data_IF_856294620523
#
_entry.id   IF_856294620523
#
_cell.length_a   1.000
_cell.length_b   1.000
_cell.length_c   1.000
_cell.angle_alpha   90.00
_cell.angle_beta   90.00
_cell.angle_gamma   90.00
#
_symmetry.space_group_name_H-M   'P 1'
#
loop_
_entity.id
_entity.type
_entity.pdbx_description
1 polymer ?
#
# COMPACT_ATOMS: atom_id res chain seq x y z
N UNK A 1 12.55 -5.22 27.77
CA UNK A 1 12.66 -6.54 27.73
C UNK A 1 13.78 -6.46 26.39
N UNK A 2 14.47 -5.76 25.72
CA UNK A 2 15.29 -5.16 24.52
C UNK A 2 16.73 -5.70 25.26
N UNK A 3 16.65 -4.74 26.81
CA UNK A 3 18.05 -5.07 27.24
C UNK A 3 18.18 -6.49 27.38
N UNK A 4 17.05 -7.36 27.76
CA UNK A 4 17.24 -8.80 28.21
C UNK A 4 17.46 -9.65 26.98
N UNK A 5 16.72 -9.46 25.62
CA UNK A 5 17.20 -9.60 24.31
C UNK A 5 18.95 -9.41 24.41
N UNK A 6 19.16 -8.62 24.47
CA UNK A 6 20.56 -8.08 24.14
C UNK A 6 21.94 -8.62 25.00
N UNK A 7 21.40 -9.21 26.54
CA UNK A 7 22.35 -10.06 27.89
C UNK A 7 22.00 -11.46 27.26
N UNK A 8 20.82 -11.57 26.42
CA UNK A 8 20.78 -13.50 26.12
C UNK A 8 21.89 -13.61 24.86
N UNK A 9 21.76 -12.29 24.14
CA UNK A 9 23.00 -12.59 22.50
C UNK A 9 23.70 -12.70 22.81
N UNK A 10 24.15 -11.73 24.40
CA UNK A 10 25.79 -11.55 24.82
C UNK A 10 26.33 -13.53 25.00
N UNK A 11 25.34 -13.66 25.79
CA UNK A 11 25.69 -15.18 26.73
C UNK A 11 25.71 -16.28 25.20
N UNK A 12 24.53 -16.00 24.67
CA UNK A 12 24.37 -17.14 23.23
C UNK A 12 24.83 -16.31 21.75
N UNK A 13 25.75 -16.03 21.75
CA UNK A 13 26.26 -15.71 19.97
C UNK A 13 26.15 -16.45 19.10
N UNK A 14 25.29 -16.51 18.08
CA UNK A 14 24.89 -17.17 17.13
C UNK A 14 23.81 -18.36 17.15
N UNK A 15 23.32 -18.27 18.58
CA UNK A 15 22.13 -19.25 18.80
C UNK A 15 20.67 -18.51 17.89
N UNK A 16 20.04 -19.50 16.75
CA UNK A 16 18.91 -18.86 16.06
C UNK A 16 17.96 -18.90 17.16
N UNK A 17 17.21 -19.51 18.47
CA UNK A 17 16.72 -19.47 18.54
C UNK A 17 17.03 -18.33 19.77
N UNK A 18 17.81 -16.94 20.17
CA UNK A 18 18.09 -15.93 20.58
C UNK A 18 17.60 -14.65 19.46
N UNK A 19 18.06 -15.05 18.53
CA UNK A 19 18.40 -13.87 17.36
C UNK A 19 17.06 -13.79 16.51
N UNK A 20 16.36 -15.23 16.36
CA UNK A 20 14.93 -14.81 15.97
C UNK A 20 13.80 -13.93 16.64
N UNK A 21 13.36 -14.29 17.77
CA UNK A 21 12.37 -14.03 18.55
C UNK A 21 13.11 -12.17 19.60
N UNK A 22 13.93 -12.37 18.85
CA UNK A 22 14.85 -10.89 19.15
C UNK A 22 14.75 -10.11 17.78
N UNK A 23 14.63 -10.34 16.46
CA UNK A 23 14.75 -9.88 15.46
C UNK A 23 13.28 -9.35 15.52
N UNK A 24 12.08 -9.89 15.82
CA UNK A 24 10.58 -10.16 15.76
C UNK A 24 10.45 -9.01 16.80
N UNK A 25 10.92 -9.04 18.02
CA UNK A 25 10.65 -8.06 18.98
C UNK A 25 11.33 -6.25 18.32
N UNK A 26 12.34 -6.64 17.65
CA UNK A 26 12.73 -5.65 17.26
C UNK A 26 11.86 -4.56 16.13
N UNK A 27 11.27 -5.63 15.14
CA UNK A 27 10.82 -5.35 14.06
C UNK A 27 9.41 -4.67 14.91
N UNK A 28 8.65 -5.13 16.01
CA UNK A 28 7.19 -4.91 16.39
C UNK A 28 7.94 -3.60 16.92
N UNK A 29 9.19 -3.53 17.60
CA UNK A 29 9.20 -1.97 18.61
C UNK A 29 9.78 -0.75 17.59
N UNK A 30 9.94 -1.27 16.48
CA UNK A 30 10.01 -0.14 15.46
C UNK A 30 11.95 0.34 15.37
N UNK A 31 12.09 -0.54 16.39
CA UNK A 31 13.65 -0.67 15.99
C UNK A 31 15.15 -1.16 15.21
N UNK A 32 14.26 -0.37 13.62
CA UNK A 32 14.46 -0.87 12.49
C UNK A 32 16.40 -1.18 11.90
N UNK A 33 17.02 -0.17 12.42
CA UNK A 33 18.27 -0.77 13.19
C UNK A 33 18.95 -1.94 12.96
N UNK A 34 18.33 -1.99 14.21
CA UNK A 34 18.70 -3.38 15.23
C UNK A 34 17.99 -4.78 14.04
N UNK A 35 16.91 -4.79 13.80
CA UNK A 35 16.01 -5.58 12.73
C UNK A 35 17.05 -6.21 11.93
N UNK A 36 17.82 -4.81 11.21
CA UNK A 36 18.37 -5.10 9.91
C UNK A 36 19.79 -6.08 10.40
N UNK A 37 20.26 -5.54 11.13
CA UNK A 37 21.25 -5.90 11.55
C UNK A 37 21.19 -7.54 12.03
N UNK A 38 20.25 -8.14 12.69
CA UNK A 38 19.85 -9.13 13.16
C UNK A 38 19.29 -9.84 11.71
N UNK A 39 18.78 -9.74 10.93
CA UNK A 39 18.05 -9.83 9.94
C UNK A 39 19.16 -10.59 8.70
N UNK A 40 20.33 -9.76 9.01
CA UNK A 40 21.70 -9.98 8.26
C UNK A 40 22.35 -10.74 8.75
N UNK A 41 22.78 -11.07 10.27
CA UNK A 41 22.93 -12.31 11.16
C UNK A 41 22.59 -13.89 11.34
N UNK A 42 21.31 -13.57 11.01
CA UNK A 42 20.66 -15.20 10.79
C UNK A 42 21.10 -15.15 9.51
N UNK A 43 20.30 -14.77 8.16
CA UNK A 43 20.72 -14.43 6.98
C UNK A 43 21.68 -15.72 6.96
N UNK A 44 23.23 -15.22 7.51
CA UNK A 44 24.32 -15.62 7.48
C UNK A 44 24.56 -17.05 8.04
N UNK A 45 24.13 -17.27 9.25
CA UNK A 45 24.40 -18.25 10.29
C UNK A 45 23.01 -19.33 9.08
N UNK A 46 21.76 -19.26 8.38
CA UNK A 46 21.09 -19.45 7.70
C UNK A 46 20.97 -19.00 7.06
N UNK A 47 21.26 -19.14 5.42
CA UNK A 47 21.13 -18.57 4.37
C UNK A 47 19.51 -18.77 3.71
N UNK A 48 18.86 -17.72 3.16
CA UNK A 48 17.69 -17.70 3.38
C UNK A 48 16.65 -17.81 3.77
N UNK A 49 16.79 -17.96 5.42
CA UNK A 49 15.76 -17.86 6.75
C UNK A 49 14.71 -17.78 5.80
N UNK A 50 13.29 -17.91 6.49
CA UNK A 50 12.02 -16.93 6.28
C UNK A 50 12.37 -15.56 6.57
N UNK A 51 12.23 -16.10 7.94
CA UNK A 51 12.33 -14.48 8.84
C UNK A 51 13.33 -13.37 8.68
N UNK A 52 14.37 -13.96 8.83
CA UNK A 52 15.64 -12.39 8.09
C UNK A 52 15.68 -12.16 6.98
N UNK A 53 14.79 -13.11 5.78
CA UNK A 53 14.38 -12.36 4.31
C UNK A 53 12.88 -11.36 4.89
N UNK A 54 11.84 -11.81 5.36
CA UNK A 54 10.69 -11.16 6.01
C UNK A 54 11.08 -9.97 6.74
N UNK A 55 12.06 -10.20 7.29
CA UNK A 55 13.02 -8.83 8.70
C UNK A 55 13.22 -7.81 7.79
N UNK A 56 14.33 -8.09 6.85
CA UNK A 56 14.36 -7.04 5.66
C UNK A 56 13.88 -6.65 5.16
N UNK A 57 12.66 -7.28 4.30
CA UNK A 57 11.63 -6.22 3.28
C UNK A 57 10.89 -5.59 4.58
N UNK A 58 10.37 -5.88 5.54
CA UNK A 58 10.07 -5.08 6.41
C UNK A 58 10.81 -3.83 7.27
N UNK A 59 12.31 -3.75 6.99
CA UNK A 59 13.00 -2.61 7.33
C UNK A 59 13.05 -1.90 5.99
N UNK A 60 13.26 -2.62 4.72
CA UNK A 60 12.61 -1.79 3.13
C UNK A 60 11.88 -0.92 3.11
N UNK A 61 10.47 -1.53 3.98
CA UNK A 61 9.19 -0.55 3.28
C UNK A 61 8.87 0.24 4.36
N UNK A 62 9.73 0.35 5.79
CA UNK A 62 9.70 1.22 6.40
C UNK A 62 10.50 2.29 6.27
N UNK A 63 11.80 2.34 5.53
CA UNK A 63 12.24 3.19 5.07
C UNK A 63 12.10 3.63 4.00
N UNK A 64 10.93 2.76 2.80
CA UNK A 64 10.26 3.56 2.24
C UNK A 64 11.58 3.34 0.61
N UNK A 65 12.29 2.68 0.65
CA UNK A 65 13.06 1.68 0.00
C UNK A 65 12.80 0.52 -1.19
N UNK A 66 11.66 1.50 -2.23
CA UNK A 66 10.63 0.57 -2.77
C UNK A 66 11.71 -0.18 -3.57
N UNK A 67 13.19 -0.10 -4.47
CA UNK A 67 13.49 -0.61 -5.12
C UNK A 67 13.93 -2.13 -4.42
N UNK A 68 14.80 -2.00 -2.97
CA UNK A 68 15.29 -2.81 -2.35
C UNK A 68 14.20 -3.94 -1.74
N UNK A 69 13.17 -3.31 -1.36
CA UNK A 69 11.85 -4.22 -0.82
C UNK A 69 11.29 -5.06 -2.18
N UNK A 70 11.14 -5.11 -3.39
CA UNK A 70 10.95 -5.70 -4.11
C UNK A 70 11.90 -6.71 -5.12
N UNK A 71 13.14 -6.12 -5.10
CA UNK A 71 13.80 -6.80 -5.10
C UNK A 71 14.29 -8.06 -3.90
N UNK A 72 14.14 -8.03 -2.62
CA UNK A 72 13.81 -8.82 -1.40
C UNK A 72 12.60 -9.65 -1.60
N UNK A 73 11.34 -8.81 -1.96
CA UNK A 73 10.16 -9.84 -1.92
C UNK A 73 9.93 -11.18 -3.15
N UNK A 74 10.91 -10.41 -4.24
CA UNK A 74 11.51 -11.26 -5.16
C UNK A 74 11.74 -12.86 -5.24
N UNK A 75 13.09 -12.18 -4.68
CA UNK A 75 13.99 -13.38 -3.54
C UNK A 75 12.94 -14.23 -2.75
N UNK A 76 11.77 -14.03 -2.16
CA UNK A 76 11.22 -14.55 -1.13
C UNK A 76 10.61 -15.25 -2.25
N UNK A 77 9.71 -14.56 -2.93
CA UNK A 77 8.86 -15.23 -4.09
C UNK A 77 9.43 -16.48 -4.86
N UNK A 78 10.76 -16.15 -5.13
CA UNK A 78 11.38 -17.38 -6.16
C UNK A 78 11.99 -18.79 -4.90
N UNK A 79 12.03 -18.51 -3.81
CA UNK A 79 12.30 -19.26 -2.93
C UNK A 79 10.71 -19.94 -2.07
N UNK A 80 10.22 -19.47 -1.86
CA UNK A 80 8.41 -19.35 -0.70
C UNK A 80 7.53 -19.42 -2.04
N UNK A 81 7.38 -19.51 -3.27
CA UNK A 81 6.23 -19.43 -3.86
C UNK A 81 5.12 -19.31 -3.37
N UNK A 82 4.35 -20.57 -2.85
CA UNK A 82 3.73 -20.72 -1.94
C UNK A 82 3.45 -20.72 -0.72
N UNK A 83 2.21 -20.66 -0.35
CA UNK A 83 1.86 -20.69 1.54
C UNK A 83 2.06 -19.17 2.02
N UNK A 84 2.36 -19.40 3.42
CA UNK A 84 1.99 -18.08 3.95
C UNK A 84 2.66 -17.31 3.67
N UNK A 85 4.04 -17.18 3.61
CA UNK A 85 5.23 -16.33 3.78
C UNK A 85 4.70 -15.90 1.85
N UNK A 86 4.70 -16.52 0.56
CA UNK A 86 4.38 -15.71 -0.71
C UNK A 86 3.17 -15.27 -0.98
N UNK A 87 2.04 -16.13 -0.37
CA UNK A 87 0.98 -15.00 0.13
C UNK A 87 1.09 -13.86 0.54
N UNK A 88 1.48 -13.49 1.67
CA UNK A 88 1.58 -12.61 2.39
C UNK A 88 2.49 -11.51 1.40
N UNK A 89 3.72 -11.94 1.06
CA UNK A 89 4.63 -10.83 -0.13
C UNK A 89 3.65 -10.50 -1.23
N UNK A 90 3.04 -11.92 -1.62
CA UNK A 90 1.95 -11.27 -3.19
C UNK A 90 0.90 -10.13 -2.88
N UNK A 91 0.53 -10.47 -1.74
CA UNK A 91 -0.70 -9.61 -1.83
C UNK A 91 -0.55 -8.13 -1.72
N UNK A 92 1.00 -7.63 -1.75
CA UNK A 92 1.09 -5.86 -1.60
C UNK A 92 2.12 -5.77 -2.67
N UNK A 93 3.07 -6.60 -3.47
CA UNK A 93 4.16 -6.72 -4.21
C UNK A 93 3.92 -6.09 -5.53
N UNK A 94 2.62 -6.11 -6.21
CA UNK A 94 1.94 -5.17 -7.41
C UNK A 94 2.12 -3.71 -7.00
N UNK A 95 1.21 -3.82 -5.91
CA UNK A 95 1.39 -1.97 -5.56
C UNK A 95 3.01 -1.53 -5.57
N UNK A 96 3.59 -2.18 -4.41
CA UNK A 96 5.47 -1.80 -4.37
C UNK A 96 5.87 -1.86 -5.63
N UNK A 97 6.11 -2.48 -7.05
CA UNK A 97 6.54 -2.54 -7.95
C UNK A 97 6.17 -1.25 -8.65
N UNK A 98 4.89 -0.65 -8.44
CA UNK A 98 4.78 0.66 -8.80
C UNK A 98 5.51 1.57 -8.05
N UNK A 99 5.24 1.88 -6.83
CA UNK A 99 6.09 2.52 -5.92
C UNK A 99 7.85 2.60 -6.20
N UNK A 100 8.50 0.95 -6.82
CA UNK A 100 9.80 0.85 -7.19
C UNK A 100 10.03 2.11 -8.53
N UNK A 101 9.16 1.56 -9.80
CA UNK A 101 9.22 2.40 -10.83
C UNK A 101 9.04 3.83 -10.42
N UNK A 102 8.59 4.18 -9.81
CA UNK A 102 8.48 5.43 -9.14
C UNK A 102 10.13 5.87 -8.99
N UNK A 103 10.91 5.27 -8.31
CA UNK A 103 11.88 5.60 -7.78
C UNK A 103 13.45 4.92 -8.77
N UNK A 104 12.77 4.36 -9.46
CA UNK A 104 13.80 3.31 -10.37
C UNK A 104 12.98 3.33 -11.34
N UNK A 105 13.25 3.80 -12.51
CA UNK A 105 12.54 3.77 -13.80
C UNK A 105 12.81 2.45 -14.43
N UNK A 106 14.14 2.44 -14.54
CA UNK A 106 15.11 1.19 -15.18
C UNK A 106 15.08 -0.17 -14.16
N UNK A 107 14.34 -0.12 -13.27
CA UNK A 107 14.57 -1.42 -12.40
C UNK A 107 13.84 -2.34 -12.91
N UNK A 108 12.80 -2.00 -13.62
CA UNK A 108 11.45 -2.89 -14.33
C UNK A 108 12.34 -3.75 -15.63
N UNK A 109 13.22 -2.75 -16.35
CA UNK A 109 13.70 -3.49 -17.26
C UNK A 109 14.48 -5.25 -17.40
N UNK A 110 13.69 -5.77 -18.15
CA UNK A 110 14.08 -7.26 -17.89
C UNK A 110 13.28 -7.97 -16.77
N UNK A 111 12.52 -7.32 -16.01
CA UNK A 111 12.08 -7.84 -14.59
C UNK A 111 11.16 -8.91 -14.66
N UNK A 112 11.73 -10.18 -14.55
CA UNK A 112 10.85 -11.45 -14.99
C UNK A 112 9.92 -11.47 -13.85
N UNK A 113 8.24 -11.24 -14.29
CA UNK A 113 6.99 -11.45 -13.48
C UNK A 113 6.63 -12.83 -13.63
N UNK A 114 6.84 -13.13 -13.68
CA UNK A 114 6.39 -14.75 -13.67
C UNK A 114 5.74 -15.31 -12.57
N UNK A 115 5.95 -14.75 -11.69
CA UNK A 115 4.93 -14.91 -10.49
C UNK A 115 4.04 -14.46 -10.26
N UNK A 116 3.65 -13.16 -10.81
CA UNK A 116 2.65 -12.20 -11.11
C UNK A 116 1.27 -12.64 -11.99
N UNK A 117 0.16 -12.65 -10.75
CA UNK A 117 -1.06 -13.36 -12.01
C UNK A 117 -1.18 -11.75 -13.39
N UNK A 118 -1.14 -13.05 -14.63
CA UNK A 118 -1.61 -12.14 -15.65
C UNK A 118 -0.33 -12.06 -16.37
N UNK A 119 0.99 -12.45 -15.77
CA UNK A 119 1.75 -12.33 -16.35
C UNK A 119 3.09 -11.07 -17.44
N UNK A 120 3.11 -11.51 -18.32
CA UNK A 120 3.67 -10.15 -19.19
C UNK A 120 2.46 -8.91 -19.63
N UNK A 121 0.90 -9.20 -19.70
CA UNK A 121 0.03 -8.27 -19.22
C UNK A 121 0.36 -7.39 -18.03
N UNK A 122 0.21 -8.17 -16.84
CA UNK A 122 0.55 -7.40 -15.56
C UNK A 122 2.08 -6.48 -15.72
N UNK A 123 2.86 -6.71 -17.01
CA UNK A 123 3.99 -5.61 -16.77
C UNK A 123 3.67 -4.75 -17.36
N UNK A 124 2.86 -5.33 -18.70
CA UNK A 124 2.42 -3.53 -19.75
C UNK A 124 1.85 -2.44 -19.21
N UNK A 125 1.00 -3.20 -18.04
CA UNK A 125 -0.17 -2.20 -17.30
C UNK A 125 0.54 -1.86 -16.50
N UNK A 126 1.51 -2.52 -15.63
CA UNK A 126 2.61 -1.72 -14.35
C UNK A 126 3.06 -0.56 -14.82
N UNK A 127 3.91 -0.90 -16.29
CA UNK A 127 4.45 0.39 -17.29
C UNK A 127 3.70 1.73 -17.55
N UNK A 128 2.57 1.34 -17.97
CA UNK A 128 1.61 2.12 -18.67
C UNK A 128 1.28 3.04 -17.25
N UNK A 129 0.82 2.54 -15.93
CA UNK A 129 0.42 3.14 -14.78
C UNK A 129 1.70 4.07 -14.76
N UNK A 130 2.78 3.74 -14.18
CA UNK A 130 3.79 4.13 -13.87
C UNK A 130 4.32 5.34 -15.01
N UNK A 131 4.68 4.93 -16.01
CA UNK A 131 4.55 6.17 -16.50
C UNK A 131 4.09 7.32 -16.41
N UNK A 132 2.46 6.99 -16.47
CA UNK A 132 1.39 8.05 -16.58
C UNK A 132 1.77 8.86 -15.12
N UNK A 133 2.25 8.36 -14.16
CA UNK A 133 2.32 8.99 -12.91
C UNK A 133 3.58 9.95 -13.19
N UNK A 134 5.18 9.18 -13.23
CA UNK A 134 6.12 9.80 -13.74
C UNK A 134 5.98 11.61 -14.77
N UNK A 135 4.99 11.29 -15.54
CA UNK A 135 4.84 12.52 -16.64
C UNK A 135 3.38 13.16 -15.83
N UNK A 136 2.96 12.80 -15.39
CA UNK A 136 2.05 13.44 -14.18
C UNK A 136 2.62 14.55 -13.21
N UNK A 137 3.59 13.78 -12.47
CA UNK A 137 4.77 14.50 -11.75
C UNK A 137 5.46 15.42 -12.16
N UNK A 138 5.81 15.30 -13.36
CA UNK A 138 6.43 15.82 -14.38
C UNK A 138 5.61 17.80 -14.81
N UNK A 139 4.58 17.20 -15.42
CA UNK A 139 4.00 18.03 -15.84
C UNK A 139 3.89 18.61 -14.65
N UNK A 140 3.27 18.16 -13.41
CA UNK A 140 2.92 19.20 -12.14
C UNK A 140 3.89 20.25 -11.85
N UNK A 141 5.45 19.76 -11.85
CA UNK A 141 6.20 20.47 -10.97
C UNK A 141 6.60 21.63 -12.05
N UNK A 142 5.95 21.64 -13.48
CA UNK A 142 6.19 22.68 -14.33
C UNK A 142 5.25 23.34 -14.36
N UNK A 143 4.13 23.21 -13.45
CA UNK A 143 2.94 23.90 -13.46
C UNK A 143 1.89 23.65 -14.20
N UNK A 144 1.59 22.92 -15.10
CA UNK A 144 0.55 22.37 -15.41
C UNK A 144 0.02 21.35 -15.10
N UNK A 145 -0.34 21.57 -13.55
CA UNK A 145 -1.49 20.73 -12.91
C UNK A 145 -2.60 19.91 -13.57
N UNK A 146 -3.35 21.06 -14.29
CA UNK A 146 -4.47 20.60 -14.87
C UNK A 146 -4.46 19.61 -15.78
N UNK A 147 -3.08 19.68 -16.48
CA UNK A 147 -2.65 18.44 -17.80
C UNK A 147 -2.35 17.54 -17.15
N UNK A 148 -1.53 17.25 -15.66
CA UNK A 148 -1.51 16.58 -14.86
C UNK A 148 -2.92 15.06 -14.55
N UNK A 149 -3.26 16.28 -14.17
CA UNK A 149 -4.59 15.76 -13.88
C UNK A 149 -6.12 14.98 -15.00
N UNK A 150 -5.67 15.47 -15.91
CA UNK A 150 -6.34 15.36 -17.21
C UNK A 150 -5.47 13.60 -17.84
N UNK A 151 -4.14 13.71 -17.55
CA UNK A 151 -3.23 12.45 -17.94
C UNK A 151 -3.66 10.91 -16.96
N UNK A 152 -3.42 11.43 -15.69
CA UNK A 152 -4.07 11.08 -14.54
C UNK A 152 -5.20 10.24 -14.76
N UNK A 153 -6.23 11.30 -14.91
CA UNK A 153 -8.23 10.51 -15.24
C UNK A 153 -8.14 9.66 -16.00
N UNK A 154 -7.65 9.69 -17.80
CA UNK A 154 -7.72 9.55 -18.44
C UNK A 154 -6.45 7.99 -18.72
N UNK A 155 -5.66 8.30 -17.95
CA UNK A 155 -4.94 6.51 -17.77
C UNK A 155 -5.80 5.86 -16.80
N UNK A 156 -6.49 6.26 -16.10
CA UNK A 156 -8.01 5.34 -14.72
C UNK A 156 -8.47 5.00 -15.47
N UNK A 157 -9.47 5.68 -16.31
CA UNK A 157 -9.98 5.43 -17.76
C UNK A 157 -9.83 3.72 -18.65
N UNK A 158 -8.46 3.67 -19.00
CA UNK A 158 -8.00 2.55 -19.55
C UNK A 158 -7.43 1.79 -18.40
N UNK A 159 -7.42 1.81 -17.69
CA UNK A 159 -6.81 0.86 -16.63
C UNK A 159 -7.41 0.31 -15.33
N UNK A 160 -8.00 1.95 -14.94
CA UNK A 160 -9.51 1.21 -13.66
C UNK A 160 -7.94 1.34 -12.24
N UNK A 161 -6.72 1.44 -12.55
CA UNK A 161 -5.60 1.04 -11.28
C UNK A 161 -5.75 2.36 -10.47
N UNK A 162 -6.55 1.89 -8.74
CA UNK A 162 -6.88 2.74 -8.00
C UNK A 162 -6.04 4.18 -7.59
N UNK A 163 -4.14 3.28 -7.70
CA UNK A 163 -2.81 4.39 -7.42
C UNK A 163 -3.23 5.48 -7.97
N UNK A 164 -3.87 5.77 -9.63
CA UNK A 164 -3.92 6.69 -10.39
C UNK A 164 -5.14 7.97 -9.75
N UNK A 165 -5.92 7.41 -8.50
CA UNK A 165 -6.91 8.03 -8.05
C UNK A 165 -6.29 8.57 -6.76
N UNK A 166 -5.27 8.03 -6.47
CA UNK A 166 -4.51 8.46 -4.99
C UNK A 166 -3.66 9.44 -5.63
N UNK A 167 -3.07 10.20 -6.56
CA UNK A 167 -2.60 10.40 -7.03
C UNK A 167 -3.49 11.86 -7.78
N UNK A 168 -4.93 11.99 -8.38
CA UNK A 168 -5.68 12.77 -8.44
C UNK A 168 -5.78 13.53 -7.22
N UNK A 169 -6.12 12.64 -6.81
CA UNK A 169 -6.24 13.65 -4.78
C UNK A 169 -5.41 14.42 -4.35
N UNK A 170 -3.89 13.45 -4.36
CA UNK A 170 -2.83 14.31 -3.88
C UNK A 170 -3.02 15.49 -5.14
N UNK A 171 -2.74 15.40 -6.19
CA UNK A 171 -2.81 16.74 -6.66
C UNK A 171 -4.12 17.63 -6.94
N UNK A 172 -5.16 17.49 -6.53
CA UNK A 172 -6.28 18.16 -5.57
C UNK A 172 -5.62 19.14 -4.53
N UNK A 173 -5.36 18.56 -3.62
CA UNK A 173 -4.30 18.61 -2.41
C UNK A 173 -3.74 19.81 -2.57
N UNK A 174 -2.59 19.48 -3.45
CA UNK A 174 -1.46 20.42 -3.30
C UNK A 174 -1.47 21.60 -4.36
N UNK A 175 -2.68 21.93 -5.14
CA UNK A 175 -2.98 22.90 -5.70
C UNK A 175 -4.00 23.28 -5.32
N UNK A 176 -4.34 23.18 -3.71
CA UNK A 176 -5.39 23.97 -2.73
C UNK A 176 -6.81 23.71 -3.11
N UNK A 177 -6.86 22.53 -3.29
CA UNK A 177 -8.45 21.95 -3.43
C UNK A 177 -9.06 22.43 -5.02
N UNK A 178 -8.03 22.43 -5.88
CA UNK A 178 -8.62 22.82 -7.17
C UNK A 178 -9.87 22.33 -7.53
N UNK A 179 -11.37 23.08 -7.87
CA UNK A 179 -12.24 22.76 -8.17
C UNK A 179 -12.74 21.80 -9.23
N UNK A 180 -11.16 22.29 -10.32
CA UNK A 180 -11.62 21.66 -11.62
C UNK A 180 -11.22 20.23 -11.80
N UNK A 181 -10.19 19.84 -10.67
CA UNK A 181 -9.33 18.60 -10.36
C UNK A 181 -10.79 17.61 -9.60
N UNK A 182 -11.44 18.82 -9.17
CA UNK A 182 -12.86 17.63 -8.28
C UNK A 182 -13.44 17.28 -9.29
N UNK A 183 -14.20 18.25 -10.26
CA UNK A 183 -15.03 18.07 -11.31
C UNK A 183 -14.77 16.64 -11.91
N UNK A 184 -13.50 17.04 -12.41
CA UNK A 184 -12.91 15.69 -13.23
C UNK A 184 -12.92 14.48 -12.24
N UNK A 185 -12.92 14.10 -10.57
CA UNK A 185 -13.54 13.04 -10.16
C UNK A 185 -14.61 12.40 -9.96
N UNK A 186 -15.33 13.84 -10.27
CA UNK A 186 -16.57 13.48 -10.25
C UNK A 186 -17.69 12.92 -11.62
N UNK A 187 -16.85 13.52 -13.00
CA UNK A 187 -16.99 12.92 -14.08
C UNK A 187 -16.91 11.46 -14.13
N UNK A 188 -15.62 10.88 -13.47
CA UNK A 188 -15.48 9.78 -13.35
C UNK A 188 -16.47 9.12 -12.45
N UNK A 189 -17.01 9.37 -12.01
CA UNK A 189 -17.95 8.97 -10.70
C UNK A 189 -19.49 8.45 -11.45
N UNK A 190 -19.70 9.53 -12.65
CA UNK A 190 -21.09 9.76 -13.46
C UNK A 190 -20.50 8.93 -14.59
N UNK A 191 -19.32 8.11 -14.69
CA UNK A 191 -19.08 7.66 -16.17
C UNK A 191 -19.84 5.73 -15.99
N UNK A 192 -20.01 5.74 -17.31
CA UNK A 192 -20.46 4.31 -17.71
C UNK A 192 -19.12 3.01 -16.87
N UNK A 193 -18.11 3.21 -16.41
CA UNK A 193 -17.71 2.33 -15.82
C UNK A 193 -16.95 2.67 -14.33
N UNK A 194 -18.25 3.02 -13.58
CA UNK A 194 -18.30 3.46 -12.29
C UNK A 194 -17.73 2.37 -11.66
N UNK A 195 -16.24 2.81 -10.72
CA UNK A 195 -15.32 2.47 -9.58
C UNK A 195 -15.90 2.45 -8.60
N UNK A 196 -16.36 1.59 -7.76
CA UNK A 196 -15.92 1.88 -6.04
C UNK A 196 -15.32 3.17 -5.60
N UNK A 197 -13.56 2.75 -6.31
CA UNK A 197 -12.55 3.27 -5.65
C UNK A 197 -12.75 4.98 -6.45
N UNK A 198 -13.44 5.23 -7.14
CA UNK A 198 -13.88 6.93 -7.58
C UNK A 198 -14.87 7.71 -6.36
N UNK A 199 -15.50 6.74 -5.86
CA UNK A 199 -16.59 7.03 -5.01
C UNK A 199 -15.47 6.83 -3.60
N UNK A 200 -15.08 6.42 -3.41
CA UNK A 200 -13.99 6.08 -1.99
C UNK A 200 -13.46 7.65 -1.98
N UNK A 201 -12.64 7.82 -3.06
CA UNK A 201 -11.63 8.89 -3.20
C UNK A 201 -12.67 10.25 -2.92
N UNK A 202 -13.44 10.19 -4.03
CA UNK A 202 -14.39 11.56 -3.55
C UNK A 202 -14.73 11.60 -1.99
N UNK A 203 -15.60 10.19 -1.48
CA UNK A 203 -16.09 10.37 0.12
C UNK A 203 -14.51 10.80 0.80
N UNK A 204 -13.76 10.51 0.94
CA UNK A 204 -12.56 10.81 1.62
C UNK A 204 -12.09 12.45 1.33
N UNK A 205 -11.75 13.02 0.16
CA UNK A 205 -12.05 14.07 0.21
C UNK A 205 -12.78 15.15 0.63
N UNK A 206 -13.68 14.75 0.25
CA UNK A 206 -15.21 15.59 1.16
C UNK A 206 -14.73 15.38 3.06
N UNK A 207 -14.42 13.60 3.42
CA UNK A 207 -14.42 13.82 4.62
C UNK A 207 -13.05 15.20 5.09
N UNK A 208 -11.90 15.18 4.13
CA UNK A 208 -10.92 16.04 4.72
C UNK A 208 -11.38 17.07 4.53
N UNK A 209 -11.93 17.76 3.73
CA UNK A 209 -12.16 19.20 3.24
C UNK A 209 -13.44 19.57 4.51
N UNK A 210 -13.92 18.66 4.89
CA UNK A 210 -15.27 18.93 6.47
C UNK A 210 -16.56 18.93 5.66
N UNK A 211 -16.49 18.56 4.35
CA UNK A 211 -18.10 18.27 4.21
C UNK A 211 -18.55 17.01 4.23
N UNK A 212 -19.10 16.92 5.34
CA UNK A 212 -19.38 15.21 6.40
C UNK A 212 -20.68 14.63 5.64
N UNK A 213 -21.53 15.67 4.93
CA UNK A 213 -22.55 15.68 4.64
C UNK A 213 -22.26 14.65 3.11
N UNK A 214 -21.96 15.51 2.55
CA UNK A 214 -21.48 14.66 0.69
C UNK A 214 -20.66 13.46 1.21
N UNK A 215 -19.53 13.31 1.87
CA UNK A 215 -19.01 11.93 2.20
C UNK A 215 -20.08 10.92 2.93
N UNK A 216 -20.78 11.24 3.84
CA UNK A 216 -21.91 10.67 4.06
C UNK A 216 -23.01 9.95 3.18
N UNK A 217 -23.46 10.77 1.83
CA UNK A 217 -24.52 10.88 1.38
C UNK A 217 -23.83 9.39 0.21
N UNK A 218 -22.26 9.57 -0.05
CA UNK A 218 -21.45 8.85 -0.99
C UNK A 218 -21.32 7.21 -0.49
N UNK A 219 -21.08 7.35 1.00
CA UNK A 219 -20.49 6.41 1.44
C UNK A 219 -22.27 5.24 1.99
N UNK A 220 -23.32 5.85 1.89
CA UNK A 220 -24.62 5.14 2.53
C UNK A 220 -24.90 4.87 0.84
N UNK A 221 -24.74 5.44 -0.25
CA UNK A 221 -25.04 4.96 -1.48
C UNK A 221 -24.30 3.21 -2.15
N UNK A 222 -23.23 2.93 -1.37
CA UNK A 222 -22.24 1.92 -1.70
C UNK A 222 -22.41 0.81 -0.88
N UNK A 223 -22.63 -0.67 -1.40
CA UNK A 223 -22.56 -1.47 -0.98
C UNK A 223 -21.35 -2.77 -1.36
N UNK A 224 -20.28 -2.38 -0.64
CA UNK A 224 -18.89 -2.64 -0.91
C UNK A 224 -19.02 -4.74 -0.70
N UNK A 225 -18.83 -5.14 -1.33
CA UNK A 225 -18.77 -6.97 -1.55
C UNK A 225 -17.43 -7.07 -0.14
N UNK A 226 -18.15 -7.81 0.69
CA UNK A 226 -17.00 -8.15 1.91
C UNK A 226 -15.64 -8.52 1.76
N UNK A 227 -15.17 -8.94 0.64
CA UNK A 227 -13.54 -9.64 0.07
C UNK A 227 -12.66 -8.28 -0.33
N UNK A 228 -12.98 -7.30 -0.55
CA UNK A 228 -12.49 -6.73 -1.37
C UNK A 228 -11.57 -5.62 -0.84
N UNK A 229 -10.55 -4.91 -1.90
CA UNK A 229 -9.96 -3.95 -0.60
C UNK A 229 -10.30 -2.95 -0.72
N UNK A 230 -11.76 -2.57 -1.49
CA UNK A 230 -12.40 -1.36 -1.28
C UNK A 230 -13.00 -1.07 -0.10
N UNK A 231 -13.64 -2.69 0.76
CA UNK A 231 -14.50 -2.77 1.69
C UNK A 231 -13.37 -2.57 2.76
N UNK A 232 -12.15 -2.36 3.05
CA UNK A 232 -11.43 -2.05 3.62
C UNK A 232 -11.63 -0.40 4.10
N UNK A 233 -11.10 -0.18 2.91
CA UNK A 233 -11.17 1.46 2.82
C UNK A 233 -12.73 2.36 3.40
N UNK A 234 -13.61 1.69 2.83
CA UNK A 234 -15.32 1.60 2.86
C UNK A 234 -15.44 1.79 4.53
N UNK A 235 -14.92 0.63 5.23
CA UNK A 235 -15.27 0.52 6.87
C UNK A 235 -13.90 1.65 7.47
N UNK A 236 -12.94 1.64 6.53
CA UNK A 236 -11.80 2.93 7.33
C UNK A 236 -12.88 4.27 7.64
N UNK A 237 -13.31 4.87 6.10
CA UNK A 237 -13.98 6.18 6.31
C UNK A 237 -15.08 6.12 6.58
N UNK A 238 -16.01 5.28 6.21
CA UNK A 238 -17.17 4.94 7.70
C UNK A 238 -16.78 5.33 9.02
N UNK A 239 -15.74 4.81 9.75
CA UNK A 239 -15.35 4.86 11.25
C UNK A 239 -14.81 6.41 11.38
N UNK A 240 -13.84 6.94 9.97
CA UNK A 240 -13.58 8.68 10.34
C UNK A 240 -14.83 9.71 10.19
N UNK A 241 -15.67 9.05 9.29
CA UNK A 241 -17.48 9.89 9.15
C UNK A 241 -17.92 10.04 10.45
N UNK A 242 -18.27 8.28 11.27
CA UNK A 242 -18.49 8.39 12.45
C UNK A 242 -18.19 9.37 13.82
N UNK A 243 -16.46 9.34 13.75
CA UNK A 243 -15.86 10.11 14.93
C UNK A 243 -16.07 11.58 14.43
N UNK A 244 -15.76 12.11 13.54
CA UNK A 244 -16.43 13.42 12.72
C UNK A 244 -17.47 13.75 13.36
N UNK A 245 -18.79 13.24 13.31
CA UNK A 245 -20.08 13.18 13.30
C UNK A 245 -20.69 13.29 15.32
N UNK A 246 -19.20 12.92 15.38
CA UNK A 246 -19.58 12.22 16.87
C UNK A 246 -20.72 10.93 17.15
N UNK A 247 -20.64 10.27 16.79
CA UNK A 247 -21.15 8.94 17.09
C UNK A 247 -20.77 7.44 17.91
N UNK A 248 -20.36 7.53 18.49
CA UNK A 248 -19.44 6.31 18.83
C UNK A 248 -19.93 5.11 18.70
N UNK A 249 -21.55 4.58 18.68
CA UNK A 249 -21.89 3.18 18.40
C UNK A 249 -21.45 2.85 17.02
N UNK A 250 -21.80 4.15 15.64
CA UNK A 250 -21.51 4.15 14.09
C UNK A 250 -19.83 3.88 14.24
N UNK A 251 -18.73 4.75 15.08
CA UNK A 251 -17.55 4.08 14.95
C UNK A 251 -16.93 2.65 15.42
N UNK A 252 -17.64 2.12 16.37
CA UNK A 252 -17.33 0.75 16.83
C UNK A 252 -18.45 -0.24 15.67
N UNK A 253 -19.21 0.22 15.62
CA UNK A 253 -19.63 -0.90 14.56
C UNK A 253 -18.77 -0.93 13.21
N UNK A 254 -18.44 0.29 12.64
CA UNK A 254 -17.19 0.52 11.35
C UNK A 254 -15.74 0.09 12.05
N UNK A 255 -15.77 -0.04 13.33
CA UNK A 255 -14.08 -0.65 13.78
C UNK A 255 -14.01 -2.14 13.75
N UNK A 256 -14.95 -2.72 14.30
CA UNK A 256 -15.16 -4.22 14.31
C UNK A 256 -15.42 -5.17 12.73
N UNK A 257 -15.85 -3.84 11.87
CA UNK A 257 -15.23 -4.41 10.73
C UNK A 257 -14.22 -4.38 9.77
N UNK A 258 -12.92 -3.71 10.88
CA UNK A 258 -11.69 -3.47 10.39
C UNK A 258 -10.74 -4.27 10.59
N UNK A 259 -11.18 -4.93 12.00
CA UNK A 259 -10.36 -6.38 12.76
C UNK A 259 -10.91 -7.58 11.83
N UNK A 260 -9.26 -8.28 11.54
CA UNK A 260 -9.78 -9.58 11.30
C UNK A 260 -10.40 -9.92 12.67
N UNK A 261 -11.92 -11.17 12.15
CA UNK A 261 -12.12 -11.56 13.26
C UNK A 261 -11.48 -12.93 13.27
N UNK A 262 -11.11 -13.12 14.33
CA UNK A 262 -10.63 -14.45 15.01
C UNK A 262 -11.22 -15.62 15.36
N UNK A 263 -12.08 -15.81 13.98
CA UNK A 263 -13.21 -16.97 14.33
C UNK A 263 -12.48 -17.67 15.39
N UNK A 264 -13.06 -18.17 16.20
CA UNK A 264 -12.81 -18.84 17.46
C UNK A 264 -13.24 -20.79 16.69
N UNK A 265 -12.25 -21.47 16.57
CA UNK A 265 -12.18 -22.40 16.40
C UNK A 265 -13.01 -23.61 17.86
#
# INVERSE_FOLDING_TARGET
>A
MLQGFFQLRQEFPNELEVLLPYQQFTLEVGEWGIAEQLSHEIDRLAHNHPEALMGLREVYVQRGDWPACVRQERHILELYPDGVIGDQVRSRHEQRLHLAAEQEPELLNNWSMKYLPGGKKAIKHLYSVSAAISEANHLHQNGQSIKAAELLRTSFEQNGTPRLLDELERLYTDTGNNQTIYDMLECLENSSKTSLYVTLTLARINLRSGNTEEAQRRLQQMQPESSNAAASLYHALRYQLALKLKKPEAALEAASQLTPVNSPN
#
